data_IF_789103673247
#
_entry.id   IF_789103673247
#
_cell.length_a   1.000
_cell.length_b   1.000
_cell.length_c   1.000
_cell.angle_alpha   90.00
_cell.angle_beta   90.00
_cell.angle_gamma   90.00
#
_symmetry.space_group_name_H-M   'P 1'
#
loop_
_entity.id
_entity.type
_entity.pdbx_description
1 polymer ?
#
# COMPACT_ATOMS: atom_id res chain seq x y z
N UNK A 1 -60.93 11.86 55.86
CA UNK A 1 -60.78 11.24 54.49
C UNK A 1 -59.21 11.06 54.26
N UNK A 2 -58.62 10.46 54.78
CA UNK A 2 -57.10 10.10 54.59
C UNK A 2 -56.55 9.21 53.25
N UNK A 3 -56.03 9.98 51.94
CA UNK A 3 -55.17 9.41 51.02
C UNK A 3 -54.05 8.92 51.28
N UNK A 4 -53.36 7.53 51.07
CA UNK A 4 -52.33 7.20 51.39
C UNK A 4 -51.47 7.44 50.04
N UNK A 5 -50.67 8.27 50.57
CA UNK A 5 -49.22 8.53 48.72
C UNK A 5 -48.21 7.11 49.01
N UNK A 6 -48.16 6.30 48.27
CA UNK A 6 -47.38 5.21 48.20
C UNK A 6 -45.92 5.42 47.52
N UNK A 7 -44.95 5.76 48.37
CA UNK A 7 -43.49 5.47 47.68
C UNK A 7 -42.70 4.63 47.17
N UNK A 8 -42.80 4.60 45.57
CA UNK A 8 -42.03 4.35 44.93
C UNK A 8 -40.29 4.35 45.81
N UNK A 9 -39.47 3.17 45.62
CA UNK A 9 -38.43 2.65 45.63
C UNK A 9 -37.65 2.81 44.51
N UNK A 10 -37.31 3.72 43.86
CA UNK A 10 -36.24 3.70 42.92
C UNK A 10 -35.05 3.19 43.10
N UNK A 11 -34.80 2.01 42.85
CA UNK A 11 -33.36 1.45 42.69
C UNK A 11 -32.66 1.76 41.86
N UNK A 12 -31.38 2.66 42.13
CA UNK A 12 -30.07 3.35 41.07
C UNK A 12 -29.28 2.29 41.22
N UNK A 13 -29.53 1.04 39.95
CA UNK A 13 -28.29 0.29 39.86
C UNK A 13 -27.15 0.95 39.30
N UNK A 14 -26.35 1.04 40.07
CA UNK A 14 -24.93 1.58 39.36
C UNK A 14 -23.76 0.45 38.74
N UNK A 15 -23.95 0.69 37.60
CA UNK A 15 -22.87 -0.74 36.93
C UNK A 15 -21.93 0.21 37.01
N UNK A 16 -20.74 -0.39 37.35
CA UNK A 16 -19.55 -0.44 37.06
C UNK A 16 -18.72 -1.09 36.16
N UNK A 17 -18.39 0.26 35.38
CA UNK A 17 -18.18 -0.54 33.91
C UNK A 17 -16.24 -0.97 34.46
N UNK A 18 -15.93 -2.16 34.74
CA UNK A 18 -14.78 -2.15 35.06
C UNK A 18 -13.84 -2.11 34.02
N UNK A 19 -13.47 -1.04 33.37
CA UNK A 19 -12.25 -0.86 32.46
C UNK A 19 -10.96 -1.63 32.35
N UNK A 20 -11.11 -3.01 31.85
CA UNK A 20 -10.03 -3.90 32.10
C UNK A 20 -8.97 -2.72 30.77
N UNK A 21 -7.89 -2.45 31.03
CA UNK A 21 -7.00 -1.85 30.32
C UNK A 21 -6.67 -2.95 30.15
N UNK A 22 -6.42 -3.48 28.62
CA UNK A 22 -6.02 -4.42 27.63
C UNK A 22 -4.57 -3.96 27.81
N UNK A 23 -3.04 -4.17 28.01
CA UNK A 23 -1.94 -3.70 27.30
C UNK A 23 -1.61 -5.10 25.97
N UNK A 24 -2.17 -4.46 25.34
CA UNK A 24 -1.34 -5.07 23.85
C UNK A 24 -0.06 -5.88 23.72
N UNK A 25 0.22 -7.11 24.22
CA UNK A 25 1.88 -7.54 23.68
C UNK A 25 2.17 -7.23 22.31
N UNK A 26 3.25 -7.50 22.09
CA UNK A 26 3.95 -6.70 20.93
C UNK A 26 3.80 -7.26 19.67
N UNK A 27 2.54 -8.66 19.56
CA UNK A 27 1.93 -8.91 18.33
C UNK A 27 0.71 -8.41 17.91
N UNK A 28 -0.19 -7.72 18.88
CA UNK A 28 -1.44 -7.29 18.95
C UNK A 28 -1.42 -5.86 18.45
N UNK A 29 -0.22 -5.15 18.09
CA UNK A 29 -0.03 -3.73 17.81
C UNK A 29 -0.27 -3.69 16.52
N UNK A 30 0.54 -4.83 15.55
CA UNK A 30 0.29 -4.95 13.76
C UNK A 30 -1.63 -5.27 13.54
N UNK A 31 -2.44 -5.94 14.82
CA UNK A 31 -3.81 -6.25 14.55
C UNK A 31 -4.91 -4.55 14.01
N UNK A 32 -4.16 -3.87 15.15
CA UNK A 32 -5.03 -2.52 15.41
C UNK A 32 -4.27 -1.28 14.28
N UNK A 33 -3.31 -1.63 13.57
CA UNK A 33 -3.16 -0.79 12.48
C UNK A 33 -3.57 -1.23 11.93
N UNK A 34 -4.19 -2.75 11.36
CA UNK A 34 -4.46 -3.43 10.26
C UNK A 34 -5.94 -2.65 10.49
N UNK A 35 -6.91 -2.44 11.36
CA UNK A 35 -8.52 -2.28 11.57
C UNK A 35 -8.94 -0.97 10.77
N UNK A 36 -7.76 -0.04 11.08
CA UNK A 36 -7.66 1.59 10.43
C UNK A 36 -7.36 1.53 8.83
N UNK A 37 -7.38 0.23 8.20
CA UNK A 37 -6.85 0.24 6.89
C UNK A 37 -7.91 -0.37 5.84
N UNK A 38 -8.72 -0.20 6.41
CA UNK A 38 -10.27 -1.41 5.67
C UNK A 38 -10.72 0.30 4.55
N UNK A 39 -10.18 0.21 3.95
CA UNK A 39 -10.69 0.87 2.44
C UNK A 39 -9.40 1.17 1.09
N UNK A 40 -9.43 0.27 0.40
CA UNK A 40 -8.16 0.29 -0.86
C UNK A 40 -7.10 -1.13 -0.35
N UNK A 41 -7.14 -1.87 0.09
CA UNK A 41 -5.83 -2.51 0.28
C UNK A 41 -6.52 -3.95 1.23
N UNK A 42 -5.53 -4.71 0.46
CA UNK A 42 -6.08 -6.01 1.38
C UNK A 42 -5.06 -6.95 1.33
N UNK A 43 -4.41 -7.49 2.63
CA UNK A 43 -3.61 -8.23 3.19
C UNK A 43 -3.15 -10.02 3.04
N UNK A 44 -2.86 -10.63 1.99
CA UNK A 44 -2.57 -11.99 1.89
C UNK A 44 -1.55 -12.73 2.27
N UNK A 45 -1.99 -13.74 2.97
CA UNK A 45 -0.85 -14.66 3.38
C UNK A 45 -0.62 -14.17 5.28
N UNK A 46 0.44 -14.55 6.28
CA UNK A 46 0.93 -14.65 7.18
C UNK A 46 2.06 -14.62 7.16
N UNK A 47 2.83 -13.93 8.34
CA UNK A 47 4.27 -13.66 8.62
C UNK A 47 5.24 -13.82 7.29
N UNK A 48 6.34 -14.25 7.17
CA UNK A 48 7.15 -14.05 6.07
C UNK A 48 6.50 -14.05 4.29
N UNK A 49 5.46 -14.31 4.56
CA UNK A 49 4.81 -14.44 3.42
C UNK A 49 3.25 -13.95 3.23
N UNK A 50 3.18 -12.81 4.14
CA UNK A 50 2.48 -11.67 3.81
C UNK A 50 2.58 -11.05 3.30
N UNK A 51 1.63 -10.53 2.24
CA UNK A 51 1.80 -9.42 1.05
C UNK A 51 0.50 -8.72 1.11
N UNK A 52 0.53 -7.13 0.65
CA UNK A 52 -0.49 -5.93 0.36
C UNK A 52 -1.04 -6.20 -1.05
N UNK A 53 -2.13 -6.18 -1.71
CA UNK A 53 -2.54 -6.00 -2.82
C UNK A 53 -3.61 -4.56 -2.41
N UNK A 54 -4.14 -3.69 -3.75
CA UNK A 54 -5.30 -3.21 -3.72
C UNK A 54 -6.30 -4.32 -3.65
N UNK A 55 -7.53 -3.79 -2.82
CA UNK A 55 -8.47 -4.55 -2.44
C UNK A 55 -9.79 -5.15 -3.97
N UNK A 56 -9.25 -3.93 -4.79
CA UNK A 56 -9.65 -4.49 -6.35
C UNK A 56 -9.35 -5.89 -6.73
N UNK A 57 -8.12 -5.64 -6.55
CA UNK A 57 -7.20 -7.02 -7.18
C UNK A 57 -7.42 -8.39 -6.06
N UNK A 58 -7.30 -8.44 -4.97
CA UNK A 58 -7.61 -9.58 -4.03
C UNK A 58 -8.40 -10.83 -4.74
N UNK A 59 -9.32 -10.87 -4.97
CA UNK A 59 -9.91 -12.12 -5.77
C UNK A 59 -8.72 -12.55 -7.01
N UNK A 60 -7.90 -12.06 -7.66
CA UNK A 60 -6.92 -12.21 -8.41
C UNK A 60 -5.79 -13.53 -7.77
N UNK A 61 -5.84 -12.95 -6.51
CA UNK A 61 -4.82 -13.73 -5.78
C UNK A 61 -5.31 -15.11 -4.77
N UNK A 62 -6.37 -15.13 -4.37
CA UNK A 62 -7.59 -16.01 -3.58
C UNK A 62 -7.00 -17.14 -4.33
N UNK A 63 -6.89 -17.31 -5.41
CA UNK A 63 -6.65 -18.89 -6.47
C UNK A 63 -5.37 -19.13 -5.97
N UNK A 64 -4.24 -18.48 -5.77
CA UNK A 64 -2.90 -19.55 -5.19
C UNK A 64 -2.83 -18.80 -3.87
N UNK A 65 -1.65 -20.45 -3.03
CA UNK A 65 -1.36 -19.75 -2.10
C UNK A 65 -0.53 -18.58 -1.96
N UNK A 66 0.02 -17.91 -0.81
CA UNK A 66 1.03 -16.54 -0.64
C UNK A 66 1.94 -17.14 -0.90
N UNK A 67 2.39 -18.34 -0.25
CA UNK A 67 3.41 -18.75 -0.37
C UNK A 67 4.41 -18.87 -2.01
N UNK A 68 3.23 -19.41 -2.37
CA UNK A 68 3.03 -19.85 -4.54
C UNK A 68 3.42 -18.54 -4.96
N UNK A 69 2.63 -17.83 -4.44
CA UNK A 69 2.25 -16.20 -5.31
C UNK A 69 3.79 -15.69 -5.37
N UNK A 70 4.29 -15.79 -4.19
CA UNK A 70 5.39 -14.94 -3.78
C UNK A 70 6.59 -15.64 -4.42
N UNK A 71 7.20 -16.65 -4.63
CA UNK A 71 8.02 -17.50 -5.19
C UNK A 71 7.83 -17.29 -6.47
N UNK A 72 6.74 -17.59 -7.13
CA UNK A 72 6.69 -17.90 -8.91
C UNK A 72 6.39 -16.08 -8.95
N UNK A 73 6.24 -15.30 -8.30
CA UNK A 73 5.61 -13.74 -8.48
C UNK A 73 4.97 -13.67 -10.03
N UNK A 74 3.90 -14.64 -9.36
CA UNK A 74 2.56 -14.73 -10.16
C UNK A 74 1.69 -15.66 -9.70
N UNK A 75 0.34 -15.43 -10.08
CA UNK A 75 -0.57 -16.22 -9.55
C UNK A 75 -1.92 -16.33 -11.37
N UNK A 76 -1.57 -18.00 -11.29
CA UNK A 76 -2.94 -18.58 -12.71
C UNK A 76 -1.67 -17.39 -13.58
N UNK A 77 -2.45 -16.86 -14.75
CA UNK A 77 -1.66 -15.75 -16.08
C UNK A 77 -1.26 -14.48 -15.18
N UNK A 78 -1.55 -14.27 -13.82
CA UNK A 78 -1.40 -12.70 -13.81
C UNK A 78 0.19 -12.67 -13.31
N UNK A 79 1.02 -11.68 -13.52
CA UNK A 79 2.52 -12.09 -13.27
C UNK A 79 2.22 -10.79 -12.24
N UNK A 80 3.06 -10.89 -11.21
CA UNK A 80 3.38 -9.47 -10.17
C UNK A 80 4.75 -8.96 -10.34
N UNK A 81 4.57 -7.63 -10.10
CA UNK A 81 5.56 -6.38 -9.94
C UNK A 81 5.69 -6.21 -8.55
N UNK A 82 6.63 -6.80 -7.98
CA UNK A 82 6.82 -6.99 -6.58
C UNK A 82 7.80 -5.52 -6.07
N UNK A 83 6.85 -4.71 -5.11
CA UNK A 83 7.90 -3.68 -4.44
C UNK A 83 8.13 -3.73 -2.95
N UNK A 84 9.43 -3.96 -2.90
CA UNK A 84 10.10 -4.32 -1.04
C UNK A 84 9.86 -2.62 -0.39
N UNK A 85 9.23 -2.92 0.83
CA UNK A 85 9.12 -1.56 1.37
C UNK A 85 10.05 -1.69 2.47
N UNK A 86 11.11 -2.54 2.53
CA UNK A 86 12.68 -2.52 3.40
C UNK A 86 13.29 -1.33 2.54
N UNK A 87 13.57 -1.92 0.85
CA UNK A 87 14.07 -0.56 0.21
C UNK A 87 13.54 0.73 -0.16
N UNK A 88 12.22 0.67 -0.39
CA UNK A 88 11.45 1.90 -0.91
C UNK A 88 10.31 1.87 -0.26
N UNK A 89 10.42 2.53 1.52
CA UNK A 89 9.33 2.67 2.37
C UNK A 89 8.81 3.98 1.94
N UNK A 90 9.57 5.00 0.84
CA UNK A 90 8.16 6.25 0.71
C UNK A 90 7.39 5.72 -0.72
N UNK A 91 7.87 5.22 -1.85
CA UNK A 91 7.72 4.54 -2.84
C UNK A 91 6.47 3.58 -2.79
N UNK A 92 6.41 2.78 -1.63
CA UNK A 92 5.72 1.52 -1.19
C UNK A 92 4.11 2.43 -0.60
N UNK A 93 4.67 3.23 0.48
CA UNK A 93 3.37 4.15 1.10
C UNK A 93 2.58 4.91 0.02
N UNK A 94 3.15 5.42 -1.62
CA UNK A 94 2.67 6.46 -2.00
C UNK A 94 1.84 5.51 -3.04
N UNK A 95 1.99 3.97 -3.44
CA UNK A 95 1.05 3.00 -4.25
C UNK A 95 -0.01 2.51 -2.86
N UNK A 96 0.30 2.18 -1.76
CA UNK A 96 -0.86 1.91 -0.60
C UNK A 96 -1.80 3.02 -0.77
N UNK A 97 -1.28 4.43 -0.50
CA UNK A 97 -2.28 5.34 -0.43
C UNK A 97 -2.77 5.59 -1.55
N UNK A 98 -2.32 5.34 -2.44
CA UNK A 98 -2.87 5.36 -4.02
C UNK A 98 -4.26 4.45 -3.94
N UNK A 99 -3.91 3.09 -3.70
CA UNK A 99 -4.73 2.06 -3.58
C UNK A 99 -6.11 2.70 -2.50
N UNK A 100 -5.74 3.01 -1.18
CA UNK A 100 -6.95 3.63 -0.54
C UNK A 100 -7.70 5.28 -0.97
N UNK A 101 -7.13 5.62 -1.95
CA UNK A 101 -7.96 6.14 -2.64
C UNK A 101 -8.53 5.79 -4.14
N UNK A 102 -8.49 4.80 -3.95
CA UNK A 102 -9.31 3.99 -5.14
C UNK A 102 -8.56 3.57 -6.31
N UNK A 103 -7.51 3.77 -6.48
CA UNK A 103 -6.48 3.50 -7.49
C UNK A 103 -6.67 1.74 -7.88
N UNK A 104 -6.37 1.68 -9.26
CA UNK A 104 -6.11 -0.09 -9.32
C UNK A 104 -4.81 -1.06 -8.93
N UNK A 105 -4.87 -2.06 -8.17
CA UNK A 105 -3.92 -2.68 -8.50
C UNK A 105 -3.45 -3.66 -9.33
N UNK A 106 -3.93 -3.89 -10.33
CA UNK A 106 -3.73 -4.39 -11.36
C UNK A 106 -3.67 -3.21 -12.52
N UNK A 107 -2.40 -3.30 -13.43
CA UNK A 107 -2.10 -2.22 -14.31
C UNK A 107 -1.66 -2.95 -15.57
N UNK A 108 -1.93 -1.84 -16.24
CA UNK A 108 -1.74 -2.76 -18.11
C UNK A 108 -0.40 -1.84 -18.69
N UNK A 109 0.85 -2.31 -19.28
CA UNK A 109 1.91 -2.28 -19.68
C UNK A 109 1.83 -1.62 -20.99
N UNK A 110 2.08 0.27 -20.84
CA UNK A 110 1.28 0.68 -22.19
C UNK A 110 3.28 1.78 -22.47
N UNK A 111 4.40 1.32 -22.89
CA UNK A 111 5.48 2.19 -23.27
C UNK A 111 4.61 3.82 -23.93
N UNK A 112 4.11 3.00 -24.98
CA UNK A 112 3.37 4.18 -25.63
C UNK A 112 2.86 5.54 -25.24
N UNK A 113 2.11 4.99 -23.60
CA UNK A 113 1.53 6.10 -23.09
C UNK A 113 2.30 7.09 -22.46
N UNK A 114 3.64 6.78 -21.95
CA UNK A 114 4.52 6.76 -21.10
C UNK A 114 4.98 8.09 -21.38
N UNK A 115 5.40 8.58 -22.64
CA UNK A 115 5.16 10.03 -22.67
C UNK A 115 3.94 11.47 -22.53
N UNK A 116 3.15 10.75 -23.06
CA UNK A 116 1.90 11.20 -22.64
C UNK A 116 1.42 11.48 -21.41
N UNK A 117 1.38 10.39 -20.95
CA UNK A 117 1.46 10.79 -19.12
C UNK A 117 2.19 11.17 -18.51
N UNK A 118 3.69 11.23 -18.76
CA UNK A 118 4.61 12.19 -17.61
C UNK A 118 4.37 13.59 -18.03
N UNK A 119 3.80 14.03 -18.89
CA UNK A 119 3.30 15.42 -19.43
C UNK A 119 2.29 15.81 -18.26
N UNK A 120 1.48 15.12 -17.64
CA UNK A 120 0.53 15.33 -17.04
C UNK A 120 0.60 15.17 -15.52
N UNK A 121 1.91 14.61 -15.42
CA UNK A 121 1.96 14.17 -14.12
C UNK A 121 3.81 14.65 -13.71
N UNK A 122 3.65 14.79 -12.31
CA UNK A 122 5.35 15.34 -11.77
C UNK A 122 5.46 16.49 -12.53
N UNK A 123 4.69 17.13 -12.88
CA UNK A 123 5.29 18.85 -13.36
C UNK A 123 6.51 19.56 -12.81
N UNK A 124 7.02 20.16 -13.44
CA UNK A 124 7.92 21.23 -12.83
C UNK A 124 7.59 22.21 -11.48
N UNK A 125 5.92 22.35 -11.24
CA UNK A 125 5.49 22.91 -10.50
C UNK A 125 5.05 22.10 -9.44
N UNK A 126 5.32 20.68 -9.61
CA UNK A 126 5.22 19.89 -8.24
C UNK A 126 6.27 20.50 -7.56
N UNK A 127 5.33 20.18 -5.86
CA UNK A 127 6.70 20.90 -4.95
C UNK A 127 7.63 19.75 -4.25
N UNK A 128 8.40 20.31 -4.30
CA UNK A 128 9.87 19.34 -3.72
C UNK A 128 10.62 19.67 -2.59
N UNK A 129 9.62 19.82 -1.82
CA UNK A 129 10.12 20.95 -0.21
C UNK A 129 11.61 20.22 0.80
N UNK A 130 11.50 19.09 0.03
CA UNK A 130 12.44 18.43 1.11
C UNK A 130 13.76 17.38 -0.07
N UNK A 131 13.85 18.57 -1.17
CA UNK A 131 14.49 17.77 -2.19
C UNK A 131 14.85 16.52 -2.99
N UNK A 132 13.63 15.71 -2.84
CA UNK A 132 13.40 14.67 -3.41
C UNK A 132 12.88 15.06 -4.93
N UNK A 133 12.76 14.23 -5.10
CA UNK A 133 11.65 13.74 -6.63
C UNK A 133 10.20 13.36 -6.45
N UNK A 134 9.63 13.48 -7.77
CA UNK A 134 8.27 13.06 -7.40
C UNK A 134 7.97 11.94 -8.36
N UNK A 135 7.05 10.63 -7.43
CA UNK A 135 6.47 9.70 -7.93
C UNK A 135 5.27 9.59 -7.76
N UNK A 136 4.44 8.75 -8.93
CA UNK A 136 3.68 8.70 -9.23
C UNK A 136 2.80 7.45 -9.40
N UNK A 137 1.64 7.03 -8.71
CA UNK A 137 0.91 6.07 -9.29
C UNK A 137 -0.82 6.00 -9.53
N UNK A 138 -1.49 5.41 -10.76
CA UNK A 138 -0.49 4.46 -11.41
C UNK A 138 0.74 5.16 -12.49
N UNK A 139 1.79 4.24 -12.34
CA UNK A 139 3.02 4.70 -13.03
C UNK A 139 2.76 4.80 -14.53
N UNK A 140 3.49 6.11 -14.83
CA UNK A 140 3.25 6.69 -16.44
C UNK A 140 3.32 5.72 -17.83
N UNK A 141 3.91 3.99 -17.52
CA UNK A 141 4.55 3.47 -18.17
C UNK A 141 3.08 2.54 -18.30
N UNK A 142 2.03 2.97 -17.71
CA UNK A 142 0.62 1.95 -17.66
C UNK A 142 -0.18 2.83 -18.54
N UNK A 143 -0.86 2.02 -19.19
CA UNK A 143 -2.58 2.72 -19.49
C UNK A 143 -3.46 3.76 -18.44
N UNK A 144 -3.55 3.15 -17.00
CA UNK A 144 -4.02 3.61 -16.21
C UNK A 144 -3.04 4.66 -15.48
N UNK A 145 -1.97 4.86 -15.66
CA UNK A 145 -1.27 6.32 -15.41
C UNK A 145 -1.27 7.80 -16.07
N UNK A 146 -1.26 8.63 -15.51
CA UNK A 146 -0.92 10.18 -15.93
C UNK A 146 -2.44 11.11 -15.10
N UNK A 147 -3.05 11.70 -15.92
CA UNK A 147 -3.89 12.28 -15.27
C UNK A 147 -4.82 12.07 -13.89
N UNK A 148 -4.65 12.15 -12.88
CA UNK A 148 -5.31 11.54 -12.08
C UNK A 148 -4.48 10.37 -11.03
N UNK A 149 -3.57 10.34 -11.46
CA UNK A 149 -2.08 9.68 -10.63
C UNK A 149 -1.82 10.29 -9.40
N UNK A 150 -1.41 9.17 -8.43
CA UNK A 150 -1.61 10.09 -6.94
C UNK A 150 -0.12 10.67 -6.83
N UNK A 151 0.51 11.62 -6.65
CA UNK A 151 1.87 12.28 -6.76
C UNK A 151 2.23 12.41 -5.40
N UNK A 152 3.36 11.91 -5.06
CA UNK A 152 3.96 12.36 -3.79
C UNK A 152 5.57 12.19 -3.97
N UNK A 153 6.09 13.27 -3.20
CA UNK A 153 8.09 13.28 -2.89
C UNK A 153 8.07 12.29 -1.90
N UNK A 154 9.67 11.69 -2.96
CA UNK A 154 10.22 10.32 -2.60
C UNK A 154 11.73 10.81 -2.61
N UNK A 155 12.73 10.28 -1.86
CA UNK A 155 13.97 9.64 -2.14
C UNK A 155 14.61 9.58 -3.84
N UNK A 156 15.29 10.35 -4.13
CA UNK A 156 15.99 10.32 -5.44
C UNK A 156 16.35 8.11 -5.37
N UNK A 157 16.92 8.15 -4.67
CA UNK A 157 17.30 6.74 -4.96
C UNK A 157 15.77 6.01 -4.98
N UNK A 158 15.16 5.95 -3.91
CA UNK A 158 14.13 4.92 -3.99
C UNK A 158 13.04 4.95 -5.64
N UNK A 159 12.94 6.79 -6.12
CA UNK A 159 12.44 6.90 -7.29
C UNK A 159 13.22 6.35 -8.32
N UNK A 160 14.45 5.94 -8.26
CA UNK A 160 15.54 5.04 -9.35
C UNK A 160 15.54 3.65 -9.29
N UNK A 161 15.39 3.21 -7.94
CA UNK A 161 14.26 1.71 -7.72
C UNK A 161 13.82 1.32 -7.97
N UNK A 162 12.47 1.96 -8.18
CA UNK A 162 11.23 1.98 -8.81
C UNK A 162 11.22 1.89 -10.52
N UNK A 163 11.76 2.59 -10.99
CA UNK A 163 12.24 1.95 -12.82
C UNK A 163 13.33 1.16 -12.64
N UNK A 164 13.66 0.79 -11.84
CA UNK A 164 14.57 -0.41 -11.98
C UNK A 164 13.76 -1.36 -11.84
N UNK A 165 13.10 -1.75 -10.89
CA UNK A 165 12.22 -3.12 -10.31
C UNK A 165 11.01 -2.98 -11.30
N UNK A 166 10.92 -1.74 -12.02
CA UNK A 166 9.91 -2.37 -13.37
C UNK A 166 10.27 -2.36 -14.52
N UNK A 167 11.24 -2.04 -15.06
CA UNK A 167 12.26 -2.36 -16.03
C UNK A 167 13.05 -3.74 -15.66
N UNK A 168 13.44 -4.31 -15.01
CA UNK A 168 13.93 -5.55 -14.73
C UNK A 168 12.82 -6.85 -14.53
N UNK A 169 11.55 -6.17 -13.75
CA UNK A 169 10.45 -7.56 -13.88
C UNK A 169 10.00 -7.43 -15.29
N UNK A 170 9.65 -6.26 -16.22
CA UNK A 170 9.06 -6.33 -17.29
C UNK A 170 10.02 -7.26 -18.38
N UNK A 171 11.19 -7.33 -18.33
CA UNK A 171 12.26 -7.90 -19.06
C UNK A 171 12.09 -9.54 -18.44
N UNK A 172 12.28 -10.04 -17.01
CA UNK A 172 12.44 -10.93 -16.90
C UNK A 172 10.74 -11.81 -17.08
N UNK A 173 9.90 -11.34 -16.23
CA UNK A 173 8.50 -12.00 -16.89
C UNK A 173 8.22 -12.00 -18.13
N UNK A 174 8.87 -11.28 -18.94
CA UNK A 174 8.42 -10.94 -20.25
C UNK A 174 7.21 -10.34 -20.50
N UNK A 175 6.70 -9.09 -19.19
CA UNK A 175 5.73 -8.29 -19.88
C UNK A 175 6.01 -7.32 -21.17
N UNK A 176 4.95 -7.43 -21.87
CA UNK A 176 4.99 -6.98 -23.02
C UNK A 176 3.36 -5.67 -22.74
N UNK A 177 3.91 -4.72 -23.89
CA UNK A 177 2.31 -3.83 -24.13
C UNK A 177 1.39 -4.10 -24.37
N UNK A 178 0.35 -3.74 -23.42
CA UNK A 178 -0.76 -4.62 -23.64
C UNK A 178 -1.31 -6.05 -22.19
N UNK A 179 0.06 -6.01 -21.63
CA UNK A 179 0.40 -7.27 -20.95
C UNK A 179 -0.42 -6.87 -19.16
N UNK A 180 -1.38 -7.22 -18.71
CA UNK A 180 -1.74 -6.59 -17.06
C UNK A 180 -0.36 -7.42 -16.57
N UNK A 181 -0.36 -6.92 -15.55
CA UNK A 181 0.46 -7.33 -14.00
C UNK A 181 -0.15 -6.72 -12.82
N UNK A 182 -0.10 -7.56 -11.37
CA UNK A 182 -0.50 -7.01 -10.33
C UNK A 182 0.97 -6.33 -9.42
N UNK A 183 0.38 -5.38 -8.89
CA UNK A 183 1.30 -4.73 -8.28
C UNK A 183 0.83 -5.17 -6.57
N UNK A 184 2.22 -5.62 -5.84
CA UNK A 184 2.25 -6.44 -4.79
C UNK A 184 3.26 -5.53 -4.04
N UNK A 185 3.00 -5.39 -2.72
CA UNK A 185 3.80 -4.74 -1.59
C UNK A 185 4.56 -5.68 -0.28
N UNK A 186 5.54 -5.96 -0.10
CA UNK A 186 6.29 -6.81 0.59
C UNK A 186 7.05 -6.30 1.86
N UNK A 187 7.25 -6.52 3.48
CA UNK A 187 7.80 -6.05 4.18
C UNK A 187 6.95 -4.75 4.89
N UNK A 188 5.90 -5.33 4.53
CA UNK A 188 4.64 -4.21 5.13
C UNK A 188 5.20 -3.44 6.36
N UNK A 189 5.90 -4.06 8.17
CA UNK A 189 6.15 -3.01 8.64
C UNK A 189 6.84 -1.70 8.13
N UNK A 190 7.85 -1.90 6.81
CA UNK A 190 8.86 -1.02 6.61
C UNK A 190 7.91 0.32 5.91
N UNK A 191 6.56 -0.08 5.48
CA UNK A 191 6.20 1.37 4.59
C UNK A 191 6.14 2.73 5.76
N UNK A 192 6.72 3.43 4.82
CA UNK A 192 7.00 5.05 5.87
C UNK A 192 5.28 5.20 5.99
N UNK A 193 5.54 5.09 7.45
CA UNK A 193 4.40 6.10 8.18
C UNK A 193 3.91 7.67 7.88
N UNK A 194 4.87 8.18 7.35
CA UNK A 194 4.74 10.10 7.22
C UNK A 194 5.34 10.04 6.17
N UNK A 195 4.68 11.04 5.37
CA UNK A 195 5.31 11.54 4.01
C UNK A 195 6.82 11.78 4.24
N UNK A 196 7.71 11.77 2.78
CA UNK A 196 9.13 12.27 2.58
C UNK A 196 9.20 13.50 3.63
N UNK A 197 10.86 13.67 4.42
CA UNK A 197 10.82 14.75 4.97
C UNK A 197 12.97 15.25 4.96
N UNK A 198 13.24 14.82 3.78
CA UNK A 198 14.28 14.45 3.66
C UNK A 198 15.02 13.83 4.09
N UNK A 199 14.47 12.82 4.62
CA UNK A 199 15.70 11.58 5.14
C UNK A 199 15.07 10.45 4.69
N UNK A 200 16.12 9.54 3.79
CA UNK A 200 15.81 8.44 3.28
C UNK A 200 16.34 7.40 4.88
N UNK A 201 14.72 7.12 4.88
CA UNK A 201 14.82 5.16 5.89
C UNK A 201 14.71 4.50 5.28
N UNK A 202 14.89 3.73 3.99
CA UNK A 202 15.06 2.63 3.38
C UNK A 202 16.01 1.64 4.38
N UNK A 203 16.02 0.29 4.76
CA UNK A 203 16.81 -0.16 5.17
C UNK A 203 17.62 -1.31 4.64
N UNK A 204 17.58 -1.48 3.27
CA UNK A 204 17.96 -1.96 2.36
C UNK A 204 18.53 -0.98 1.30
N UNK A 205 20.03 0.12 1.40
CA UNK A 205 20.35 1.09 1.04
C UNK A 205 21.48 0.98 0.00
N UNK A 206 21.59 -0.17 -0.16
CA UNK A 206 23.26 -0.37 -0.51
C UNK A 206 23.42 -1.39 -2.05
N UNK A 207 22.03 -2.16 -1.91
CA UNK A 207 21.74 -2.50 -3.32
C UNK A 207 21.32 -2.04 -4.29
N UNK A 208 21.86 -2.69 -5.46
CA UNK A 208 21.53 -2.23 -6.61
C UNK A 208 19.89 -2.35 -7.17
N UNK A 209 19.10 -1.32 -7.25
CA UNK A 209 17.53 -1.35 -7.69
C UNK A 209 17.72 -1.52 -9.25
N UNK A 210 17.45 -3.09 -9.33
CA UNK A 210 17.08 -3.92 -11.11
C UNK A 210 17.47 -5.06 -10.93
#
# INVERSE_FOLDING_TARGET
MATKSKGGLLSVIVLAAAAVIFVPGPGEQVSDLIEDVTGGVELVGEGETQFMVASSASTQVDKCTPQRSLSEQACDDLKFVIFDAARMPFITRNISTAWKAGKPGVLTKDATAEPGNRKKVCLPSFPRSHGGQCDEFPFASTREGGAGAQEHEVPPRENQCQGGTLRARYALAGIQDGDSYLVVIVHLNEIAQAPYQGVDIAKDQDQVCG
#
